data_IF_966828834801
#
_entry.id   IF_966828834801
#
_cell.length_a   1.000
_cell.length_b   1.000
_cell.length_c   1.000
_cell.angle_alpha   90.00
_cell.angle_beta   90.00
_cell.angle_gamma   90.00
#
_symmetry.space_group_name_H-M   'P 1'
#
loop_
_entity.id
_entity.type
_entity.pdbx_description
1 polymer ?
#
# COMPACT_ATOMS: atom_id res chain seq x y z
N UNK A 1 -7.56 10.47 -9.12
CA UNK A 1 -8.61 10.34 -9.75
C UNK A 1 -9.95 10.20 -8.89
N UNK A 2 -11.17 10.71 -9.17
CA UNK A 2 -11.95 10.32 -8.53
C UNK A 2 -12.42 8.83 -8.49
N UNK A 3 -13.45 8.40 -7.29
CA UNK A 3 -13.85 6.96 -7.82
C UNK A 3 -14.31 6.69 -8.60
N UNK A 4 -14.33 5.43 -9.22
CA UNK A 4 -15.23 5.12 -10.38
C UNK A 4 -14.75 5.23 -11.65
N UNK A 5 -14.51 6.90 -12.35
CA UNK A 5 -13.75 7.05 -13.13
C UNK A 5 -12.70 6.20 -13.76
N UNK A 6 -14.01 5.79 -15.03
CA UNK A 6 -12.87 4.89 -16.06
C UNK A 6 -12.24 6.08 -16.68
N UNK A 7 -10.96 5.29 -17.21
CA UNK A 7 -10.10 5.90 -17.74
C UNK A 7 -9.59 5.05 -19.25
N UNK A 8 -9.87 5.40 -20.45
CA UNK A 8 -8.82 4.37 -21.82
C UNK A 8 -8.10 4.48 -21.62
N UNK A 9 -7.55 3.63 -21.80
CA UNK A 9 -5.83 3.25 -21.87
C UNK A 9 -5.15 3.83 -23.60
N UNK A 10 -4.61 4.43 -23.75
CA UNK A 10 -4.13 4.86 -24.99
C UNK A 10 -2.58 4.10 -25.20
N UNK A 11 -2.11 3.60 -23.95
CA UNK A 11 -0.58 3.21 -23.77
C UNK A 11 -0.71 2.39 -22.80
N UNK A 12 0.45 1.18 -23.00
CA UNK A 12 0.39 0.15 -21.93
C UNK A 12 1.74 -0.08 -22.14
N UNK A 13 2.43 -0.81 -21.59
CA UNK A 13 4.06 -1.16 -21.54
C UNK A 13 4.39 -2.19 -20.18
N UNK A 14 4.50 -3.06 -20.84
CA UNK A 14 5.40 -4.00 -19.54
C UNK A 14 7.08 -3.41 -19.17
N UNK A 15 7.09 -3.38 -17.88
CA UNK A 15 8.72 -2.33 -17.70
C UNK A 15 9.48 -3.58 -17.32
N UNK A 16 8.57 -5.17 -16.66
CA UNK A 16 9.39 -6.00 -15.69
C UNK A 16 8.47 -6.69 -15.06
N UNK A 17 8.93 -7.70 -14.31
CA UNK A 17 7.71 -9.17 -14.08
C UNK A 17 6.38 -8.21 -13.80
N UNK A 18 6.74 -7.72 -12.43
CA UNK A 18 5.72 -7.00 -11.42
C UNK A 18 4.92 -5.78 -12.82
N UNK A 19 5.83 -4.86 -12.85
CA UNK A 19 5.63 -3.26 -13.60
C UNK A 19 5.26 -3.12 -14.47
N UNK A 20 4.33 -2.19 -15.09
CA UNK A 20 3.48 -1.73 -15.74
C UNK A 20 3.58 -0.30 -16.16
N UNK A 21 3.77 0.36 -16.99
CA UNK A 21 3.24 1.62 -17.81
C UNK A 21 2.10 2.14 -18.40
N UNK A 22 1.00 2.52 -17.82
CA UNK A 22 0.06 3.18 -18.48
C UNK A 22 -0.18 4.92 -18.67
N UNK A 23 -0.56 5.23 -19.72
CA UNK A 23 -0.77 6.27 -19.98
C UNK A 23 0.02 7.43 -19.91
N UNK A 24 1.64 6.84 -19.30
CA UNK A 24 2.79 7.72 -19.05
C UNK A 24 2.69 7.89 -17.40
N UNK A 25 2.01 6.91 -16.50
CA UNK A 25 2.63 6.12 -15.21
C UNK A 25 2.71 4.91 -14.85
N UNK A 26 3.62 4.79 -13.92
CA UNK A 26 4.01 3.32 -13.84
C UNK A 26 2.84 3.10 -12.38
N UNK A 27 2.78 2.01 -12.59
CA UNK A 27 2.21 0.65 -11.45
C UNK A 27 2.61 -0.48 -11.04
N UNK A 28 2.57 -0.85 -10.17
CA UNK A 28 2.55 -2.50 -9.73
C UNK A 28 1.31 -3.59 -9.81
N UNK A 29 1.93 -4.63 -10.57
CA UNK A 29 1.08 -5.87 -10.91
C UNK A 29 0.61 -6.42 -9.57
N UNK A 30 -0.09 -6.38 -9.34
CA UNK A 30 -0.88 -7.29 -8.17
C UNK A 30 -1.09 -8.87 -8.17
N UNK A 31 -1.61 -9.47 -9.37
CA UNK A 31 -2.01 -10.29 -9.30
C UNK A 31 -1.66 -10.66 -11.15
N UNK A 32 -1.01 -11.87 -11.43
CA UNK A 32 -0.48 -12.60 -12.77
C UNK A 32 -2.22 -12.64 -13.47
N UNK A 33 -1.90 -11.71 -14.36
CA UNK A 33 -2.91 -11.65 -15.67
C UNK A 33 -2.52 -12.01 -17.00
N UNK A 34 -2.83 -13.11 -17.54
CA UNK A 34 -2.12 -13.11 -19.46
C UNK A 34 -2.46 -12.15 -19.95
N UNK A 35 -1.51 -11.43 -20.85
CA UNK A 35 -1.93 -10.72 -21.68
C UNK A 35 -2.56 -9.19 -21.40
N UNK A 36 -1.96 -8.83 -20.20
CA UNK A 36 -1.98 -7.78 -19.44
C UNK A 36 -2.04 -6.19 -20.54
N UNK A 37 -1.12 -6.51 -21.19
CA UNK A 37 -0.81 -5.20 -22.24
C UNK A 37 -2.29 -4.63 -23.02
N UNK A 38 -3.08 -5.72 -23.17
CA UNK A 38 -4.25 -6.07 -23.77
C UNK A 38 -5.64 -5.52 -23.46
N UNK A 39 -5.17 -4.49 -22.05
CA UNK A 39 -6.49 -4.64 -21.36
C UNK A 39 -7.00 -2.95 -22.13
N UNK A 40 -8.06 -2.62 -21.89
CA UNK A 40 -8.81 -1.38 -23.00
C UNK A 40 -9.00 -0.14 -22.29
N UNK A 41 -9.22 -0.28 -20.83
CA UNK A 41 -10.16 0.36 -19.93
C UNK A 41 -9.37 -0.05 -18.49
N UNK A 42 -9.13 1.24 -17.48
CA UNK A 42 -8.88 1.13 -16.08
C UNK A 42 -9.61 2.36 -15.14
N UNK A 43 -9.77 1.36 -14.33
CA UNK A 43 -10.85 2.25 -13.41
C UNK A 43 -9.81 2.13 -11.74
N UNK A 44 -10.73 2.91 -10.92
CA UNK A 44 -10.17 2.95 -9.60
C UNK A 44 -11.14 2.27 -9.10
N UNK A 45 -10.71 1.51 -7.66
CA UNK A 45 -12.14 1.12 -7.30
C UNK A 45 -11.76 1.56 -5.96
N UNK A 46 -12.75 1.14 -4.95
CA UNK A 46 -12.96 1.13 -3.05
C UNK A 46 -12.20 1.61 -2.27
N UNK A 47 -10.88 0.71 -2.98
CA UNK A 47 -9.70 0.59 -1.91
C UNK A 47 -8.11 1.43 -2.52
N UNK A 48 -8.63 2.50 -3.47
CA UNK A 48 -7.81 2.75 -3.70
C UNK A 48 -6.59 2.41 -5.19
N UNK A 49 -6.89 0.96 -5.10
CA UNK A 49 -5.82 0.22 -6.45
C UNK A 49 -7.20 0.64 -7.68
N UNK A 50 -6.32 -0.21 -8.93
CA UNK A 50 -6.74 0.02 -10.03
C UNK A 50 -7.08 -1.15 -10.84
N UNK A 51 -8.32 -1.33 -11.38
CA UNK A 51 -8.43 -2.41 -12.14
C UNK A 51 -8.76 -2.37 -13.70
N UNK A 52 -7.59 -3.26 -14.08
CA UNK A 52 -8.03 -3.25 -15.66
C UNK A 52 -9.10 -4.38 -16.27
N UNK A 53 -9.28 -3.53 -17.26
CA UNK A 53 -10.90 -4.18 -18.07
C UNK A 53 -10.59 -4.19 -19.46
N UNK A 54 -10.57 -5.75 -19.84
CA UNK A 54 -10.45 -5.96 -21.33
C UNK A 54 -11.72 -6.33 -22.34
N UNK A 55 -11.30 -6.72 -23.43
CA UNK A 55 -12.79 -6.89 -24.03
C UNK A 55 -13.55 -8.08 -23.40
N UNK A 56 -12.72 -8.77 -23.07
CA UNK A 56 -13.68 -9.88 -21.97
C UNK A 56 -13.85 -8.92 -20.73
N UNK A 57 -15.34 -9.03 -20.74
CA UNK A 57 -16.18 -8.34 -19.51
C UNK A 57 -15.63 -9.40 -18.01
N UNK A 58 -15.47 -10.61 -18.05
CA UNK A 58 -14.84 -11.20 -17.32
C UNK A 58 -13.98 -11.21 -16.96
N UNK A 59 -12.92 -10.77 -17.62
CA UNK A 59 -11.60 -10.77 -17.30
C UNK A 59 -11.11 -9.50 -16.53
N UNK A 60 -9.89 -9.58 -15.67
CA UNK A 60 -9.57 -8.48 -14.68
C UNK A 60 -8.40 -8.21 -14.05
N UNK A 61 -7.23 -7.48 -14.24
CA UNK A 61 -6.20 -7.32 -13.53
C UNK A 61 -6.72 -6.29 -12.61
N UNK A 62 -5.88 -6.65 -11.24
CA UNK A 62 -5.37 -5.15 -10.36
C UNK A 62 -4.04 -5.03 -10.32
N UNK A 63 -3.91 -3.93 -10.61
CA UNK A 63 -2.67 -2.64 -10.29
C UNK A 63 -2.43 -1.69 -8.92
N UNK A 64 -1.36 -1.57 -8.73
CA UNK A 64 -1.57 0.00 -7.49
C UNK A 64 -0.28 0.73 -8.40
N UNK A 65 -0.59 1.98 -7.98
CA UNK A 65 -0.03 3.05 -8.14
C UNK A 65 1.33 2.77 -7.41
N UNK A 66 2.37 2.53 -8.75
CA UNK A 66 4.15 2.12 -7.69
C UNK A 66 4.47 3.50 -6.94
N UNK A 67 4.94 3.58 -6.03
CA UNK A 67 5.77 4.80 -5.00
C UNK A 67 6.91 4.05 -4.29
N UNK A 68 7.12 4.77 -3.79
CA UNK A 68 8.44 4.16 -2.50
C UNK A 68 7.38 4.30 -1.28
N UNK A 69 7.29 3.24 -0.49
CA UNK A 69 6.56 3.98 1.10
C UNK A 69 7.46 2.87 2.00
N UNK A 70 8.09 3.65 2.78
CA UNK A 70 8.64 3.56 4.01
C UNK A 70 7.89 2.91 5.06
N UNK A 71 7.73 1.61 5.39
CA UNK A 71 7.13 1.32 6.50
C UNK A 71 7.90 1.78 7.96
N UNK A 72 7.16 2.33 8.92
CA UNK A 72 8.41 2.87 9.72
C UNK A 72 7.72 2.20 11.10
N UNK A 73 8.11 1.76 12.10
CA UNK A 73 8.12 1.27 13.71
C UNK A 73 8.40 2.31 14.02
N UNK A 74 7.65 2.82 15.34
CA UNK A 74 7.44 3.80 16.36
C UNK A 74 7.12 3.07 17.67
N UNK A 75 8.16 3.00 18.37
CA UNK A 75 8.10 2.66 19.59
C UNK A 75 7.95 3.58 20.71
N UNK A 76 7.12 4.30 21.36
CA UNK A 76 7.02 4.99 22.35
C UNK A 76 7.31 4.99 23.54
N UNK A 77 8.31 5.31 24.26
CA UNK A 77 8.76 5.52 25.79
C UNK A 77 7.68 6.30 26.61
N UNK A 78 6.94 6.51 26.35
CA UNK A 78 6.24 6.99 27.16
C UNK A 78 4.54 6.62 26.59
N UNK A 79 3.96 5.57 27.84
CA UNK A 79 2.74 5.43 27.44
C UNK A 79 1.29 6.20 28.07
N UNK A 80 1.25 7.09 28.57
CA UNK A 80 0.25 8.35 28.56
C UNK A 80 0.00 8.72 26.79
N UNK A 81 1.78 8.96 26.26
CA UNK A 81 1.73 9.97 24.86
C UNK A 81 1.10 8.23 23.60
N UNK A 82 1.58 7.38 24.36
CA UNK A 82 1.11 6.16 23.40
C UNK A 82 -0.53 5.90 23.29
N UNK A 83 -1.00 5.98 24.80
CA UNK A 83 -2.57 5.93 24.33
C UNK A 83 -3.12 7.22 23.81
N UNK A 84 -2.74 8.43 24.03
CA UNK A 84 -3.07 9.59 23.46
C UNK A 84 -3.03 9.42 21.74
N UNK A 85 -1.78 9.12 21.48
CA UNK A 85 -1.20 8.68 19.84
C UNK A 85 -2.28 7.88 19.50
N UNK A 86 -2.74 6.62 19.84
CA UNK A 86 -3.77 5.61 19.63
C UNK A 86 -4.64 6.40 19.13
N UNK A 87 -5.40 7.19 20.00
CA UNK A 87 -6.78 7.93 19.87
C UNK A 87 -7.19 9.04 18.74
N UNK A 88 -5.65 9.73 18.84
CA UNK A 88 -5.51 10.70 17.94
C UNK A 88 -4.68 10.97 16.45
N UNK A 89 -3.78 9.90 16.21
CA UNK A 89 -3.50 9.58 15.49
C UNK A 89 -2.11 10.79 15.06
N UNK A 90 -2.59 11.45 16.00
CA UNK A 90 -1.31 12.94 15.94
C UNK A 90 0.01 13.05 15.82
N UNK A 91 0.62 12.99 14.86
CA UNK A 91 2.52 12.76 14.65
C UNK A 91 2.97 13.79 15.58
N UNK A 92 2.51 14.95 15.93
CA UNK A 92 3.58 15.52 16.94
C UNK A 92 3.50 15.10 18.28
N UNK A 93 3.03 13.77 18.95
CA UNK A 93 2.84 13.18 19.85
C UNK A 93 3.83 12.05 19.68
N UNK A 94 4.57 12.02 18.68
CA UNK A 94 5.95 11.08 18.16
C UNK A 94 7.34 12.26 18.71
N UNK A 95 7.91 12.09 19.50
CA UNK A 95 9.09 12.77 19.80
C UNK A 95 10.48 12.24 19.76
N UNK A 96 11.64 12.69 19.56
CA UNK A 96 12.53 12.17 19.34
C UNK A 96 13.38 11.68 19.90
N UNK A 97 12.80 11.26 21.62
CA UNK A 97 13.34 10.69 22.47
C UNK A 97 12.36 8.70 22.16
N UNK A 98 11.94 9.00 21.52
CA UNK A 98 11.21 7.84 20.84
C UNK A 98 11.90 7.02 20.09
N UNK A 99 11.27 5.70 19.73
CA UNK A 99 12.24 4.67 18.94
C UNK A 99 11.54 5.39 17.30
N UNK A 100 12.43 5.77 16.34
CA UNK A 100 12.08 5.54 14.84
C UNK A 100 13.14 4.81 14.19
N UNK A 101 12.26 3.45 13.68
CA UNK A 101 12.79 2.53 12.92
C UNK A 101 11.94 2.40 11.49
N UNK A 102 12.84 1.95 10.00
CA UNK A 102 12.46 1.76 8.97
C UNK A 102 12.48 0.29 8.96
N UNK A 103 11.32 -0.34 9.07
CA UNK A 103 11.24 -1.96 8.96
C UNK A 103 11.38 -2.52 7.68
N UNK A 104 10.77 -1.95 6.49
CA UNK A 104 10.95 -2.14 5.03
C UNK A 104 9.87 -0.99 4.29
N UNK A 105 10.60 -0.65 3.42
CA UNK A 105 10.29 -0.27 1.43
C UNK A 105 9.44 -0.71 0.96
N UNK A 106 8.27 -0.46 0.48
CA UNK A 106 7.44 -1.15 -0.36
C UNK A 106 6.79 -0.32 -1.58
N UNK A 107 6.39 -1.17 -3.13
CA UNK A 107 6.52 -0.64 -4.29
C UNK A 107 5.18 0.06 -4.14
N UNK A 108 4.27 -0.20 -3.16
CA UNK A 108 2.72 0.07 -3.48
C UNK A 108 2.26 -0.46 -1.99
N UNK A 109 0.98 0.54 -1.97
CA UNK A 109 0.17 0.86 -0.93
C UNK A 109 -0.18 -0.74 -0.43
N UNK A 110 -0.75 -1.90 -1.42
CA UNK A 110 -1.45 -2.42 -0.99
C UNK A 110 -0.16 -3.37 -0.35
N UNK A 111 0.98 -3.55 -1.27
CA UNK A 111 2.21 -4.10 -0.55
C UNK A 111 2.45 -3.72 1.25
N UNK A 112 2.52 -2.54 1.37
CA UNK A 112 2.85 -1.75 2.37
C UNK A 112 1.66 -2.10 3.57
N UNK A 113 0.36 -1.80 2.86
CA UNK A 113 -0.40 -2.86 4.18
C UNK A 113 -0.37 -4.15 4.68
N UNK A 114 -0.01 -5.33 3.47
CA UNK A 114 0.30 -6.32 3.78
C UNK A 114 1.42 -6.45 5.00
N UNK A 115 2.71 -6.24 5.01
CA UNK A 115 3.58 -5.89 5.74
C UNK A 115 3.12 -6.13 7.15
N UNK A 116 2.10 -4.38 7.06
CA UNK A 116 2.02 -4.10 8.43
C UNK A 116 1.14 -5.15 9.15
N UNK A 117 0.14 -6.02 8.20
CA UNK A 117 -0.96 -6.97 8.26
C UNK A 117 0.05 -7.88 9.24
N UNK A 118 0.90 -8.71 8.57
CA UNK A 118 1.79 -9.47 9.04
C UNK A 118 2.25 -9.36 10.41
N UNK A 119 2.45 -7.93 10.96
CA UNK A 119 2.72 -7.72 12.47
C UNK A 119 1.63 -7.15 13.49
N UNK A 120 0.33 -7.60 12.63
CA UNK A 120 -1.01 -7.62 13.24
C UNK A 120 -1.09 -8.91 13.72
N UNK A 121 -1.10 -9.87 12.72
CA UNK A 121 -1.64 -11.28 12.99
C UNK A 121 -0.87 -11.97 14.02
N UNK A 122 -1.68 -12.21 15.02
CA UNK A 122 -1.28 -13.15 16.43
C UNK A 122 -0.52 -14.68 15.51
N UNK A 123 -0.96 -15.22 14.38
CA UNK A 123 -0.65 -16.08 14.03
C UNK A 123 0.85 -16.23 13.18
N UNK A 124 1.44 -15.04 12.71
CA UNK A 124 2.44 -14.32 11.93
C UNK A 124 3.66 -14.92 13.16
N UNK A 125 5.11 -15.16 12.28
CA UNK A 125 6.02 -14.78 12.95
C UNK A 125 6.37 -13.57 13.36
N UNK A 126 5.94 -12.67 12.37
CA UNK A 126 6.23 -11.10 13.11
C UNK A 126 5.62 -10.35 14.09
N UNK A 127 4.62 -11.28 14.34
CA UNK A 127 3.26 -10.99 15.29
C UNK A 127 4.25 -9.85 16.29
N UNK A 128 3.84 -8.44 16.78
CA UNK A 128 4.31 -7.44 17.55
C UNK A 128 2.72 -7.31 18.90
N UNK A 129 3.46 -7.85 19.89
CA UNK A 129 2.42 -7.99 21.14
C UNK A 129 2.35 -6.78 21.65
N UNK A 130 3.09 -5.80 21.40
CA UNK A 130 3.27 -4.67 21.64
C UNK A 130 1.85 -3.42 20.49
N UNK A 131 1.70 -4.40 19.69
CA UNK A 131 1.14 -3.41 18.54
C UNK A 131 -0.02 -2.70 19.47
N UNK A 132 -0.34 -1.18 18.63
CA UNK A 132 -1.51 -0.54 19.79
C UNK A 132 -1.31 -0.35 20.67
N UNK A 133 -0.16 -0.48 21.76
CA UNK A 133 -0.24 -0.37 23.29
C UNK A 133 0.88 1.11 23.42
N UNK A 134 2.30 0.62 22.70
CA UNK A 134 3.05 1.09 23.04
C UNK A 134 3.62 1.35 21.53
N UNK A 135 3.45 0.53 20.42
CA UNK A 135 4.43 0.39 19.50
C UNK A 135 3.43 0.45 18.10
N UNK A 136 3.42 1.08 17.08
CA UNK A 136 3.06 1.76 15.92
C UNK A 136 3.46 1.48 14.68
N UNK A 137 3.05 1.60 13.75
CA UNK A 137 3.10 1.31 12.37
C UNK A 137 3.02 2.32 11.34
N UNK A 138 3.48 3.29 10.83
CA UNK A 138 3.07 3.99 10.12
C UNK A 138 3.65 4.03 8.64
N UNK A 139 3.03 4.27 7.29
CA UNK A 139 3.53 4.98 6.35
C UNK A 139 4.33 6.01 6.09
N UNK A 140 5.02 6.26 5.31
CA UNK A 140 6.00 7.70 4.94
C UNK A 140 5.81 7.40 3.52
N UNK A 141 5.77 8.36 3.05
CA UNK A 141 5.93 8.54 1.29
C UNK A 141 6.66 9.46 1.05
#
# INVERSE_FOLDING_TARGET
MPKGKKTVIKEIKLLGDNEILINGREYIILETTENIETAKTMKVSSNGNRILRFEDETKKARIDLKRSIDIIKIIFKDEQRAKKFFKTKDKKLILPADTKEIIATANSFIQARSIVSDYQDKKSKNYDSQIGVNTFYLFEE
#
